data_IF_126870594026
#
_entry.id   IF_126870594026
#
_cell.length_a   1.000
_cell.length_b   1.000
_cell.length_c   1.000
_cell.angle_alpha   90.00
_cell.angle_beta   90.00
_cell.angle_gamma   90.00
#
_symmetry.space_group_name_H-M   'P 1'
#
loop_
_entity.id
_entity.type
_entity.pdbx_description
1 polymer ?
#
# COMPACT_ATOMS: atom_id res chain seq x y z
N UNK A 1 1.46 22.53 -33.23
CA UNK A 1 1.70 21.18 -33.23
C UNK A 1 0.59 19.94 -31.97
N UNK A 2 0.28 20.17 -30.85
CA UNK A 2 -0.46 19.70 -29.73
C UNK A 2 -2.07 19.40 -30.71
N UNK A 3 -2.41 20.26 -31.49
CA UNK A 3 -3.60 19.80 -32.00
C UNK A 3 -3.98 18.69 -33.27
N UNK A 4 -2.10 18.38 -33.79
CA UNK A 4 -2.36 17.28 -34.80
C UNK A 4 -2.40 16.26 -33.78
N UNK A 5 -1.51 15.89 -32.49
CA UNK A 5 -1.49 14.68 -32.10
C UNK A 5 -2.83 14.23 -31.50
N UNK A 6 -3.62 15.34 -31.18
CA UNK A 6 -5.35 14.73 -30.58
C UNK A 6 -5.83 14.35 -31.73
N UNK A 7 -5.98 14.94 -33.25
CA UNK A 7 -6.71 14.37 -34.19
C UNK A 7 -6.20 12.62 -34.53
N UNK A 8 -4.57 12.15 -34.34
CA UNK A 8 -4.58 11.18 -34.98
C UNK A 8 -4.57 10.33 -33.82
N UNK A 9 -5.18 10.56 -32.31
CA UNK A 9 -5.45 9.83 -31.54
C UNK A 9 -7.22 9.53 -31.38
N UNK A 10 -7.93 10.10 -31.90
CA UNK A 10 -8.85 10.62 -32.22
C UNK A 10 -9.71 9.51 -33.16
N UNK A 11 -8.60 9.79 -34.93
CA UNK A 11 -8.57 8.86 -35.60
C UNK A 11 -8.29 7.62 -35.66
N UNK A 12 -7.40 7.53 -34.68
CA UNK A 12 -7.25 5.88 -34.41
C UNK A 12 -7.85 5.58 -33.30
N UNK A 13 -8.75 5.82 -32.53
CA UNK A 13 -9.84 5.54 -31.75
C UNK A 13 -10.99 5.32 -32.93
N UNK A 14 -11.58 6.45 -33.70
CA UNK A 14 -12.66 6.02 -34.94
C UNK A 14 -12.51 4.79 -35.47
N UNK A 15 -11.00 5.21 -36.03
CA UNK A 15 -11.02 3.41 -36.93
C UNK A 15 -10.94 2.18 -36.24
N UNK A 16 -10.49 2.18 -34.91
CA UNK A 16 -10.50 0.87 -33.85
C UNK A 16 -11.99 0.62 -34.05
N UNK A 17 -13.11 1.52 -33.13
CA UNK A 17 -14.38 1.70 -32.86
C UNK A 17 -14.65 0.81 -34.23
N UNK A 18 -14.31 1.79 -35.48
CA UNK A 18 -15.17 1.07 -36.66
C UNK A 18 -14.43 -0.79 -37.02
N UNK A 19 -13.18 -0.57 -36.09
CA UNK A 19 -12.65 -2.24 -36.76
C UNK A 19 -13.54 -3.37 -35.85
N UNK A 20 -14.17 -2.42 -34.48
CA UNK A 20 -14.59 -3.93 -33.46
C UNK A 20 -16.42 -3.81 -34.11
N UNK A 21 -16.83 -2.99 -34.82
CA UNK A 21 -18.31 -2.09 -35.55
C UNK A 21 -18.18 -3.38 -36.46
N UNK A 22 -17.25 -3.30 -37.10
CA UNK A 22 -17.37 -4.20 -38.40
C UNK A 22 -16.83 -6.33 -38.12
N UNK A 23 -16.43 -6.21 -37.00
CA UNK A 23 -16.24 -7.57 -36.10
C UNK A 23 -17.11 -7.85 -35.72
N UNK A 24 -17.81 -7.18 -35.23
CA UNK A 24 -19.31 -7.60 -34.68
C UNK A 24 -20.14 -7.34 -35.70
N UNK A 25 -19.88 -6.47 -37.01
CA UNK A 25 -21.52 -7.03 -37.97
C UNK A 25 -20.91 -8.44 -38.92
N UNK A 26 -19.74 -8.82 -39.24
CA UNK A 26 -19.40 -10.13 -39.29
C UNK A 26 -19.85 -10.88 -38.81
N UNK A 27 -19.57 -10.95 -37.25
CA UNK A 27 -19.91 -11.78 -36.40
C UNK A 27 -21.84 -12.30 -36.69
N UNK A 28 -22.08 -11.15 -36.91
CA UNK A 28 -24.02 -11.04 -36.88
C UNK A 28 -24.52 -12.12 -38.46
N UNK A 29 -23.64 -11.40 -39.45
CA UNK A 29 -24.07 -12.36 -40.69
C UNK A 29 -23.61 -13.72 -40.55
N UNK A 30 -22.69 -13.99 -39.55
CA UNK A 30 -21.99 -14.91 -39.55
C UNK A 30 -23.01 -15.98 -38.69
N UNK A 31 -23.69 -15.85 -37.85
CA UNK A 31 -24.60 -15.99 -37.04
C UNK A 31 -25.97 -16.26 -38.06
N UNK A 32 -26.32 -15.52 -39.56
CA UNK A 32 -27.45 -15.95 -39.80
C UNK A 32 -27.57 -16.33 -41.13
N UNK A 33 -25.89 -17.25 -41.57
CA UNK A 33 -25.73 -18.20 -42.32
C UNK A 33 -25.69 -19.69 -42.15
N UNK A 34 -26.20 -20.21 -40.82
CA UNK A 34 -25.83 -21.49 -40.59
C UNK A 34 -26.97 -21.98 -39.67
N UNK A 35 -28.17 -21.71 -40.47
CA UNK A 35 -29.14 -22.79 -40.20
C UNK A 35 -29.37 -23.93 -40.66
N UNK A 36 -29.04 -25.40 -40.43
CA UNK A 36 -28.95 -26.78 -40.94
C UNK A 36 -27.54 -27.32 -39.71
N UNK A 37 -28.24 -27.94 -38.76
CA UNK A 37 -27.80 -29.68 -38.25
C UNK A 37 -26.41 -29.50 -38.17
N UNK A 38 -26.30 -30.08 -36.41
CA UNK A 38 -26.05 -31.08 -35.69
C UNK A 38 -25.94 -31.09 -34.58
N UNK A 39 -26.64 -31.72 -33.80
CA UNK A 39 -26.56 -31.88 -32.22
C UNK A 39 -25.46 -32.44 -31.50
N UNK A 40 -24.57 -31.54 -30.96
CA UNK A 40 -23.73 -31.70 -29.43
C UNK A 40 -23.98 -30.72 -28.70
N UNK A 41 -23.85 -31.01 -27.18
CA UNK A 41 -24.63 -30.30 -26.08
C UNK A 41 -22.88 -29.47 -25.35
N UNK A 42 -22.46 -28.46 -25.61
CA UNK A 42 -21.16 -28.32 -25.67
C UNK A 42 -21.96 -26.83 -25.41
N UNK A 43 -22.25 -25.80 -24.08
CA UNK A 43 -22.64 -24.51 -23.76
C UNK A 43 -20.94 -23.69 -24.06
N UNK A 44 -20.99 -23.34 -25.48
CA UNK A 44 -20.17 -22.24 -26.36
C UNK A 44 -20.30 -21.17 -25.89
N UNK A 45 -22.02 -20.34 -25.39
CA UNK A 45 -22.00 -18.92 -25.42
C UNK A 45 -22.15 -19.09 -23.82
N UNK A 46 -21.81 -19.79 -23.10
CA UNK A 46 -21.43 -19.51 -21.61
C UNK A 46 -20.05 -18.72 -21.10
N UNK A 47 -19.05 -19.78 -21.71
CA UNK A 47 -17.69 -19.46 -21.98
C UNK A 47 -17.59 -17.91 -22.49
N UNK A 48 -17.88 -18.14 -23.74
CA UNK A 48 -18.19 -16.86 -24.26
C UNK A 48 -18.19 -15.00 -23.67
N UNK A 49 -19.36 -14.68 -23.31
CA UNK A 49 -19.66 -14.59 -22.74
C UNK A 49 -19.10 -13.83 -21.31
N UNK A 50 -18.43 -14.68 -20.80
CA UNK A 50 -17.43 -14.26 -19.62
C UNK A 50 -16.23 -13.95 -20.09
N UNK A 51 -15.96 -13.85 -21.31
CA UNK A 51 -14.60 -13.44 -21.38
C UNK A 51 -14.53 -11.76 -21.71
N UNK A 52 -16.01 -11.99 -22.66
CA UNK A 52 -15.73 -10.31 -22.91
C UNK A 52 -16.42 -9.71 -22.25
N UNK A 53 -16.99 -10.18 -21.21
CA UNK A 53 -17.66 -9.48 -19.46
C UNK A 53 -16.43 -9.05 -19.04
N UNK A 54 -15.50 -10.14 -18.72
CA UNK A 54 -14.36 -9.79 -18.15
C UNK A 54 -13.69 -8.73 -18.75
N UNK A 55 -13.26 -8.84 -20.10
CA UNK A 55 -13.02 -8.18 -20.74
C UNK A 55 -13.64 -6.47 -21.11
N UNK A 56 -14.48 -6.38 -21.24
CA UNK A 56 -15.01 -5.29 -20.57
C UNK A 56 -15.06 -4.33 -19.45
N UNK A 57 -14.89 -5.16 -18.23
CA UNK A 57 -15.00 -4.93 -16.90
C UNK A 57 -13.55 -4.33 -16.80
N UNK A 58 -12.52 -5.18 -17.17
CA UNK A 58 -11.06 -5.02 -17.03
C UNK A 58 -11.19 -3.48 -18.01
N UNK A 59 -11.71 -3.54 -19.01
CA UNK A 59 -11.50 -2.10 -19.97
C UNK A 59 -11.97 -0.86 -19.40
N UNK A 60 -13.20 -1.15 -18.86
CA UNK A 60 -14.02 -0.19 -17.22
C UNK A 60 -12.96 0.44 -16.57
N UNK A 61 -12.45 -0.94 -15.82
CA UNK A 61 -11.66 -0.46 -14.93
C UNK A 61 -10.46 0.30 -15.21
N UNK A 62 -9.69 -0.23 -16.11
CA UNK A 62 -8.26 0.43 -16.99
C UNK A 62 -8.85 2.14 -17.07
N UNK A 63 -9.60 2.04 -17.81
CA UNK A 63 -10.51 3.62 -18.27
C UNK A 63 -10.74 4.42 -17.28
N UNK A 64 -11.56 3.94 -16.26
CA UNK A 64 -11.61 4.49 -15.15
C UNK A 64 -10.32 5.20 -14.48
N UNK A 65 -9.70 4.30 -14.20
CA UNK A 65 -8.54 4.52 -12.98
C UNK A 65 -7.56 5.79 -13.87
N UNK A 66 -7.45 4.97 -15.47
CA UNK A 66 -6.32 6.18 -15.70
C UNK A 66 -7.06 7.27 -16.47
N UNK A 67 -8.41 7.67 -16.70
CA UNK A 67 -9.15 8.88 -17.20
C UNK A 67 -9.33 9.24 -15.79
N UNK A 68 -9.70 8.94 -14.80
CA UNK A 68 -10.01 9.52 -13.49
C UNK A 68 -8.42 10.60 -12.72
N UNK A 69 -7.45 10.08 -12.45
CA UNK A 69 -6.59 10.55 -12.29
C UNK A 69 -5.79 11.73 -13.25
N UNK A 70 -5.76 11.36 -14.65
CA UNK A 70 -5.79 12.26 -14.91
C UNK A 70 -6.58 13.64 -15.41
N UNK A 71 -7.88 13.41 -15.27
CA UNK A 71 -8.88 14.49 -15.00
C UNK A 71 -9.29 14.91 -13.74
N UNK A 72 -8.65 14.25 -12.39
CA UNK A 72 -8.14 15.31 -11.55
C UNK A 72 -6.75 16.62 -12.03
N UNK A 73 -6.07 16.01 -11.80
CA UNK A 73 -4.61 16.41 -12.25
C UNK A 73 -4.92 17.65 -13.14
N UNK A 74 -5.91 17.36 -14.05
CA UNK A 74 -6.29 18.96 -15.70
C UNK A 74 -7.13 19.64 -15.00
N UNK A 75 -8.33 19.21 -13.91
CA UNK A 75 -9.61 19.71 -13.61
C UNK A 75 -9.28 20.68 -12.40
N UNK A 76 -8.21 20.37 -11.08
CA UNK A 76 -8.03 20.47 -10.32
C UNK A 76 -6.96 21.62 -9.95
N UNK A 77 -6.60 21.27 -11.02
CA UNK A 77 -5.36 22.03 -10.68
C UNK A 77 -5.23 22.92 -11.69
N UNK A 78 -4.45 24.13 -11.70
CA UNK A 78 -4.59 25.10 -13.11
C UNK A 78 -3.73 24.96 -14.04
N UNK A 79 -2.40 24.58 -13.46
CA UNK A 79 -0.96 24.22 -14.38
C UNK A 79 -0.83 22.25 -14.36
N UNK A 80 -1.72 21.97 -13.97
CA UNK A 80 -1.51 20.70 -13.74
C UNK A 80 -0.96 19.92 -12.36
N UNK A 81 -1.01 19.22 -11.27
CA UNK A 81 -0.49 18.63 -10.12
C UNK A 81 0.79 18.45 -10.13
N UNK A 82 1.43 18.94 -9.86
CA UNK A 82 2.93 19.05 -9.36
C UNK A 82 3.84 18.15 -8.64
N UNK A 83 3.85 16.44 -9.00
CA UNK A 83 4.32 15.44 -7.80
C UNK A 83 5.10 15.73 -6.82
N UNK A 84 5.09 16.51 -5.78
CA UNK A 84 5.99 16.17 -5.10
C UNK A 84 5.66 16.99 -3.99
N UNK A 85 6.10 16.10 -2.79
CA UNK A 85 5.78 17.35 -1.24
C UNK A 85 6.45 18.74 -1.10
N UNK A 86 7.38 19.17 -1.98
CA UNK A 86 7.60 20.24 -2.26
C UNK A 86 6.65 21.05 -2.72
N UNK A 87 5.79 20.43 -3.59
CA UNK A 87 4.93 21.26 -4.29
C UNK A 87 3.94 21.57 -3.93
N UNK A 88 3.59 20.58 -2.64
CA UNK A 88 1.94 20.56 -1.39
C UNK A 88 1.64 21.79 -2.11
N UNK A 89 2.23 23.00 -1.16
CA UNK A 89 1.37 24.26 -0.95
C UNK A 89 1.10 24.43 -2.33
N UNK A 90 1.96 25.01 -3.01
CA UNK A 90 1.47 25.15 -4.35
C UNK A 90 -0.04 24.71 -4.71
N UNK A 91 0.11 23.56 -4.70
CA UNK A 91 -1.08 22.54 -5.33
C UNK A 91 -2.16 22.37 -4.52
N UNK A 92 -2.07 22.79 -3.41
CA UNK A 92 -3.16 23.44 -2.24
C UNK A 92 -4.05 24.90 -2.89
N UNK A 93 -2.85 25.74 -3.15
CA UNK A 93 -3.53 26.94 -3.21
C UNK A 93 -4.01 26.67 -4.77
N UNK A 94 -3.77 26.13 -5.80
CA UNK A 94 -4.02 26.04 -7.29
C UNK A 94 -5.76 25.06 -7.32
N UNK A 95 -5.90 24.25 -6.25
CA UNK A 95 -7.02 23.59 -5.79
C UNK A 95 -7.71 24.15 -5.59
N UNK A 96 -7.25 25.11 -4.22
CA UNK A 96 -8.44 26.11 -3.59
C UNK A 96 -8.78 27.19 -4.68
N UNK A 97 -8.54 27.30 -5.70
CA UNK A 97 -8.87 28.10 -6.96
C UNK A 97 -9.99 27.05 -8.24
N UNK A 98 -9.79 25.84 -8.10
CA UNK A 98 -10.50 25.15 -9.20
C UNK A 98 -11.93 26.07 -9.40
N UNK A 99 -12.11 25.57 -10.25
CA UNK A 99 -13.60 26.10 -11.38
C UNK A 99 -14.90 25.08 -11.33
N UNK A 100 -13.84 23.72 -11.29
CA UNK A 100 -15.17 22.57 -11.80
C UNK A 100 -15.89 21.79 -10.04
N UNK A 101 -16.97 22.12 -10.08
CA UNK A 101 -17.64 21.82 -8.95
C UNK A 101 -17.18 20.49 -7.93
N UNK A 102 -16.76 19.68 -8.87
CA UNK A 102 -16.13 18.51 -7.96
C UNK A 102 -15.33 18.63 -7.35
N UNK A 103 -14.14 19.25 -8.29
CA UNK A 103 -12.71 19.74 -7.28
C UNK A 103 -13.01 20.28 -5.87
N UNK A 104 -14.12 21.40 -6.23
CA UNK A 104 -14.36 22.91 -5.08
C UNK A 104 -14.71 21.80 -3.77
N UNK A 105 -15.84 20.97 -3.91
CA UNK A 105 -16.46 19.80 -3.12
C UNK A 105 -15.47 18.94 -2.50
N UNK A 106 -14.52 18.56 -3.19
CA UNK A 106 -12.97 17.41 -3.15
C UNK A 106 -12.34 18.17 -1.85
N UNK A 107 -12.07 19.55 -2.47
CA UNK A 107 -11.13 20.33 -1.85
C UNK A 107 -11.84 20.68 -0.16
N UNK A 108 -13.13 21.49 -0.27
CA UNK A 108 -13.48 21.12 1.18
C UNK A 108 -13.45 19.93 2.15
N UNK A 109 -13.85 18.97 1.46
CA UNK A 109 -13.15 17.56 2.32
C UNK A 109 -12.24 17.08 2.99
N UNK A 110 -10.82 17.75 2.01
CA UNK A 110 -9.47 18.34 2.59
C UNK A 110 -9.45 18.67 3.56
N UNK A 111 -9.83 20.33 3.33
CA UNK A 111 -9.86 21.32 4.08
C UNK A 111 -10.51 20.67 5.72
N UNK A 112 -11.47 20.03 5.69
CA UNK A 112 -12.31 18.78 7.08
C UNK A 112 -11.52 18.41 7.52
N UNK A 113 -10.32 17.24 6.62
CA UNK A 113 -9.87 16.21 7.58
C UNK A 113 -8.39 16.97 7.17
N UNK A 114 -7.58 17.63 6.79
CA UNK A 114 -6.51 18.20 6.76
C UNK A 114 -6.14 19.37 7.57
N UNK A 115 -4.86 19.31 7.71
CA UNK A 115 -4.31 21.11 8.43
C UNK A 115 -2.67 21.13 7.58
N UNK A 116 -2.23 21.88 6.76
CA UNK A 116 -0.85 22.12 6.00
C UNK A 116 -0.46 23.31 6.95
N UNK A 117 0.29 23.49 7.32
CA UNK A 117 1.71 24.41 7.52
C UNK A 117 2.64 24.55 7.23
N UNK A 118 3.05 25.27 5.75
CA UNK A 118 4.24 25.89 5.91
C UNK A 118 5.02 26.53 6.47
N UNK A 119 6.46 26.08 6.61
CA UNK A 119 7.35 27.11 7.40
C UNK A 119 8.52 27.23 7.11
N UNK A 120 9.31 28.56 7.03
CA UNK A 120 10.84 28.47 6.46
C UNK A 120 11.61 29.17 7.75
N UNK A 121 12.40 28.00 7.98
CA UNK A 121 13.74 27.92 8.90
C UNK A 121 14.91 29.01 8.32
N UNK A 122 15.39 29.94 8.65
CA UNK A 122 16.88 30.60 8.05
C UNK A 122 17.72 29.90 9.14
N UNK A 123 19.08 30.07 8.46
CA UNK A 123 20.55 29.57 9.25
C UNK A 123 21.87 30.33 8.64
N UNK A 124 22.51 30.48 9.06
CA UNK A 124 23.94 30.84 8.92
C UNK A 124 25.13 29.68 8.93
N UNK A 125 25.41 29.53 7.97
CA UNK A 125 26.97 28.42 8.02
C UNK A 125 28.17 28.95 8.42
N UNK A 126 29.09 28.75 9.26
CA UNK A 126 30.43 29.39 9.69
C UNK A 126 30.93 28.79 8.63
N UNK A 127 32.32 29.64 8.50
CA UNK A 127 33.10 29.71 6.97
C UNK A 127 33.30 27.85 6.78
N UNK A 128 34.16 27.54 8.12
CA UNK A 128 34.60 26.11 8.20
C UNK A 128 33.62 24.94 7.90
N UNK A 129 32.82 25.60 8.48
CA UNK A 129 31.19 24.33 8.42
C UNK A 129 31.05 23.86 6.40
N UNK A 130 31.11 25.34 6.15
CA UNK A 130 30.06 25.43 4.87
C UNK A 130 30.82 24.07 3.66
N UNK A 131 32.27 23.79 3.78
CA UNK A 131 33.12 22.59 2.87
C UNK A 131 32.49 21.38 3.67
N UNK A 132 32.10 21.27 4.67
CA UNK A 132 31.51 20.36 5.09
C UNK A 132 29.92 19.77 4.56
N UNK A 133 29.15 20.62 4.78
CA UNK A 133 28.03 21.09 3.99
C UNK A 133 27.95 20.35 2.46
N UNK A 134 29.00 21.42 1.82
CA UNK A 134 29.51 21.40 0.17
C UNK A 134 29.37 19.50 -0.02
N UNK A 135 30.32 19.03 0.79
CA UNK A 135 30.73 17.56 0.79
C UNK A 135 29.26 16.51 1.03
N UNK A 136 28.69 17.12 1.67
CA UNK A 136 27.46 16.37 2.40
C UNK A 136 25.83 16.39 1.20
N UNK A 137 25.97 17.44 0.42
CA UNK A 137 25.00 17.84 -0.44
C UNK A 137 25.72 16.84 -1.90
N UNK A 138 26.77 16.27 -1.92
CA UNK A 138 27.16 15.55 -3.03
C UNK A 138 28.10 16.92 -3.84
N UNK A 139 28.52 17.66 -3.91
CA UNK A 139 29.08 19.14 -4.33
C UNK A 139 28.22 20.06 -5.12
N UNK A 140 26.93 19.91 -5.11
CA UNK A 140 25.87 20.70 -5.74
C UNK A 140 25.62 22.40 -5.03
N UNK A 141 26.54 23.17 -5.54
CA UNK A 141 25.78 24.30 -5.27
C UNK A 141 24.78 24.70 -5.37
N UNK A 142 23.29 24.29 -5.78
CA UNK A 142 22.20 24.78 -5.87
C UNK A 142 21.59 23.82 -4.47
N UNK A 143 21.97 22.88 -3.71
CA UNK A 143 21.27 22.04 -2.83
C UNK A 143 22.18 22.98 -1.44
N UNK A 144 23.25 23.25 -1.50
CA UNK A 144 23.85 24.35 -0.35
C UNK A 144 23.06 25.42 -0.66
N UNK A 145 22.61 26.18 -1.53
CA UNK A 145 21.99 27.48 -1.64
C UNK A 145 20.49 27.54 -0.61
N UNK A 146 19.59 26.10 -0.64
CA UNK A 146 18.77 25.76 -0.26
C UNK A 146 18.79 25.54 1.43
N UNK A 147 20.23 25.17 1.68
CA UNK A 147 20.47 25.22 3.05
C UNK A 147 20.13 26.32 4.06
N UNK A 148 20.35 27.16 3.81
CA UNK A 148 20.17 29.09 4.03
C UNK A 148 18.58 29.58 4.47
N UNK A 149 17.80 28.84 3.98
CA UNK A 149 16.48 29.22 3.67
C UNK A 149 15.73 27.65 3.46
N UNK A 150 15.62 27.08 4.83
CA UNK A 150 14.22 25.76 4.69
C UNK A 150 13.13 25.87 4.41
N UNK A 151 12.53 25.11 3.74
CA UNK A 151 10.90 24.92 3.62
C UNK A 151 10.97 23.57 4.51
N UNK A 152 9.47 23.58 5.55
CA UNK A 152 9.40 22.74 6.08
C UNK A 152 8.14 22.62 6.81
N UNK A 153 6.93 21.54 6.10
CA UNK A 153 5.81 21.25 5.97
C UNK A 153 5.44 20.65 7.18
N UNK A 154 4.49 21.11 7.81
CA UNK A 154 3.73 20.40 8.62
C UNK A 154 2.26 20.05 8.21
N UNK A 155 2.14 18.59 8.56
CA UNK A 155 0.68 17.80 7.74
C UNK A 155 0.02 17.52 9.22
N UNK A 156 -1.37 17.99 9.36
CA UNK A 156 -2.44 17.11 10.56
C UNK A 156 -3.21 16.50 9.76
N UNK A 157 -3.44 15.49 10.19
CA UNK A 157 -5.06 14.72 10.20
C UNK A 157 -5.44 14.84 11.51
N UNK A 158 -6.83 15.60 11.02
CA UNK A 158 -7.57 16.34 12.37
C UNK A 158 -8.24 15.94 13.32
N UNK A 159 -8.66 14.34 12.85
CA UNK A 159 -9.10 13.18 13.41
C UNK A 159 -8.27 12.08 14.01
N UNK A 160 -7.55 11.96 12.63
CA UNK A 160 -6.23 10.57 13.56
C UNK A 160 -5.06 11.50 14.30
N UNK A 161 -5.50 12.71 14.52
CA UNK A 161 -4.13 13.65 15.01
C UNK A 161 -2.67 13.23 14.99
N UNK A 162 -2.79 12.65 13.59
CA UNK A 162 -1.29 12.05 13.14
C UNK A 162 -0.79 13.54 12.58
N UNK A 163 -0.03 13.98 13.07
CA UNK A 163 1.12 15.09 12.85
C UNK A 163 2.70 14.18 11.99
N UNK A 164 2.45 14.78 10.84
CA UNK A 164 3.98 14.63 10.33
C UNK A 164 4.42 15.91 9.53
N UNK A 165 5.88 15.72 9.95
CA UNK A 165 6.70 16.84 9.33
C UNK A 165 7.61 16.24 8.12
N UNK A 166 7.56 17.26 7.11
CA UNK A 166 8.62 16.90 5.82
C UNK A 166 9.74 18.03 5.71
N UNK A 167 10.69 17.89 5.40
CA UNK A 167 12.06 18.76 5.12
C UNK A 167 12.57 18.50 3.93
N UNK A 168 12.40 18.57 2.46
CA UNK A 168 12.62 17.74 1.66
C UNK A 168 14.42 18.23 1.66
N UNK A 169 14.98 18.61 2.28
CA UNK A 169 16.26 18.91 2.08
C UNK A 169 17.06 17.75 3.09
N UNK A 170 16.44 17.68 4.36
CA UNK A 170 16.71 16.72 5.20
C UNK A 170 17.02 15.31 4.26
N UNK A 171 16.15 14.75 3.32
CA UNK A 171 16.12 13.69 2.55
C UNK A 171 17.39 13.59 2.04
N UNK A 172 17.89 14.57 1.65
CA UNK A 172 19.51 14.66 0.88
C UNK A 172 20.85 14.82 1.80
N UNK A 173 20.31 14.78 3.03
CA UNK A 173 21.74 14.99 3.82
C UNK A 173 22.14 13.24 3.31
N UNK A 174 23.24 13.03 3.98
CA UNK A 174 24.03 11.59 3.74
C UNK A 174 23.61 10.77 4.57
N UNK A 175 23.19 10.15 4.93
CA UNK A 175 22.53 8.81 5.50
C UNK A 175 23.87 8.72 6.27
N UNK A 176 23.94 8.39 7.59
CA UNK A 176 24.69 8.18 8.25
C UNK A 176 25.89 6.36 7.89
N UNK A 177 26.50 6.28 6.85
CA UNK A 177 27.39 5.36 6.34
C UNK A 177 27.29 5.23 4.91
N UNK A 178 27.11 5.99 3.77
CA UNK A 178 27.84 5.69 2.29
C UNK A 178 29.23 5.68 2.34
N UNK A 179 29.98 5.38 3.22
CA UNK A 179 31.12 5.29 3.65
C UNK A 179 31.24 3.81 4.32
N UNK A 180 31.36 2.44 3.42
CA UNK A 180 31.72 1.32 4.20
C UNK A 180 30.44 0.04 4.42
N UNK A 181 29.31 0.45 4.42
CA UNK A 181 28.32 -0.58 4.21
C UNK A 181 28.12 -1.39 2.98
N UNK A 182 28.17 -2.39 4.30
CA UNK A 182 27.40 -3.78 2.78
C UNK A 182 26.32 -3.74 1.82
N UNK A 183 26.41 -4.09 0.48
CA UNK A 183 24.99 -3.93 -0.16
C UNK A 183 24.24 -4.45 0.78
N UNK A 184 22.81 -3.78 0.93
CA UNK A 184 22.09 -4.13 2.02
C UNK A 184 21.48 -5.71 0.99
N UNK A 185 21.41 -5.75 0.37
CA UNK A 185 21.05 -7.11 -0.18
C UNK A 185 21.96 -7.99 -0.22
N UNK A 186 23.11 -7.98 -0.50
CA UNK A 186 24.51 -9.12 -0.21
C UNK A 186 24.05 -9.55 1.94
N UNK A 187 23.87 -8.57 2.78
CA UNK A 187 23.66 -8.77 3.80
C UNK A 187 22.87 -9.87 4.17
N UNK A 188 21.51 -9.26 3.45
CA UNK A 188 20.08 -9.81 4.18
C UNK A 188 20.16 -11.47 3.12
N UNK A 189 21.15 -11.60 2.04
CA UNK A 189 21.57 -12.73 1.63
C UNK A 189 22.17 -13.75 2.25
N UNK A 190 23.48 -13.13 2.90
CA UNK A 190 24.20 -13.99 3.79
C UNK A 190 23.65 -14.31 4.95
N UNK A 191 22.98 -13.62 5.11
CA UNK A 191 21.99 -13.65 6.61
C UNK A 191 20.84 -14.95 6.55
N UNK A 192 20.01 -14.82 5.68
CA UNK A 192 19.18 -15.92 5.52
C UNK A 192 19.80 -17.18 5.49
N UNK A 193 20.89 -17.19 4.60
CA UNK A 193 21.59 -18.45 4.58
C UNK A 193 22.31 -18.70 5.29
N UNK A 194 22.78 -18.28 6.61
CA UNK A 194 23.54 -18.56 8.01
C UNK A 194 22.22 -18.78 9.11
N UNK A 195 21.26 -18.66 8.96
CA UNK A 195 20.24 -19.10 9.79
C UNK A 195 19.54 -20.20 9.48
N UNK A 196 19.05 -20.56 7.91
CA UNK A 196 18.41 -21.55 7.94
C UNK A 196 18.50 -23.36 8.39
N UNK A 197 19.93 -23.22 8.44
CA UNK A 197 19.99 -24.80 9.33
C UNK A 197 19.58 -25.13 10.60
N UNK A 198 19.58 -23.64 11.24
CA UNK A 198 19.38 -23.70 12.70
C UNK A 198 18.22 -22.88 13.31
N UNK A 199 17.30 -23.28 12.36
CA UNK A 199 15.88 -22.16 12.49
C UNK A 199 15.09 -22.85 12.77
N UNK A 200 14.31 -22.81 14.42
CA UNK A 200 13.14 -23.45 14.63
C UNK A 200 11.75 -23.49 14.23
N UNK A 201 11.75 -22.70 13.10
CA UNK A 201 10.67 -22.41 12.58
C UNK A 201 10.82 -23.07 10.89
N UNK A 202 11.68 -23.73 10.70
CA UNK A 202 12.11 -24.54 9.61
C UNK A 202 11.44 -25.92 10.36
N UNK A 203 12.17 -26.30 11.34
CA UNK A 203 11.05 -26.98 12.19
C UNK A 203 10.04 -27.08 12.79
N UNK A 204 9.13 -26.39 12.67
CA UNK A 204 8.20 -26.12 13.08
C UNK A 204 7.22 -27.13 13.85
N UNK A 205 7.11 -28.33 13.74
CA UNK A 205 6.67 -29.58 14.59
C UNK A 205 7.10 -29.78 15.92
N UNK A 206 8.43 -29.94 15.79
CA UNK A 206 9.09 -29.98 17.20
C UNK A 206 9.71 -28.92 17.80
N UNK A 207 9.81 -27.72 17.42
CA UNK A 207 10.52 -26.64 17.76
C UNK A 207 9.52 -25.23 17.94
N UNK A 208 7.85 -25.73 17.91
CA UNK A 208 6.82 -24.10 17.71
C UNK A 208 5.73 -25.08 19.00
N UNK A 209 5.72 -24.00 19.54
CA UNK A 209 3.84 -24.62 20.27
C UNK A 209 3.08 -24.41 19.53
N UNK A 210 1.71 -25.11 19.53
CA UNK A 210 0.29 -25.02 18.80
C UNK A 210 -0.12 -24.83 19.73
N UNK A 211 -1.30 -24.02 19.35
CA UNK A 211 -2.72 -23.43 20.00
C UNK A 211 -3.58 -24.52 20.54
N UNK A 212 -4.45 -24.88 21.55
CA UNK A 212 -5.36 -25.85 21.86
C UNK A 212 -6.18 -26.27 21.17
N UNK A 213 -6.21 -26.00 19.69
CA UNK A 213 -6.92 -26.23 18.56
C UNK A 213 -6.03 -26.68 17.44
N UNK A 214 -4.98 -27.59 17.59
CA UNK A 214 -3.73 -27.78 17.03
C UNK A 214 -3.87 -26.82 15.88
N UNK A 215 -2.46 -27.52 14.81
CA UNK A 215 -2.46 -25.96 14.07
C UNK A 215 -2.79 -26.17 12.91
N UNK A 216 -3.00 -25.11 12.41
CA UNK A 216 -3.70 -25.01 10.65
C UNK A 216 -3.23 -24.79 9.77
N UNK A 217 -2.89 -25.83 9.00
CA UNK A 217 -1.82 -26.03 7.88
C UNK A 217 -2.47 -25.32 6.50
N UNK A 218 -1.97 -24.42 5.85
CA UNK A 218 -1.84 -24.37 4.40
C UNK A 218 -1.01 -24.64 3.61
N UNK A 219 -0.74 -24.46 2.24
CA UNK A 219 -0.25 -25.28 1.49
C UNK A 219 1.15 -24.75 1.56
N UNK A 220 1.71 -23.99 1.79
CA UNK A 220 2.79 -23.02 2.18
C UNK A 220 2.83 -22.35 3.41
N UNK A 221 2.21 -22.40 3.95
CA UNK A 221 1.93 -22.12 5.16
C UNK A 221 1.43 -22.57 6.64
N UNK A 222 2.20 -22.37 7.88
CA UNK A 222 1.41 -22.90 8.88
C UNK A 222 1.50 -22.14 10.02
N UNK A 223 0.42 -22.64 11.06
CA UNK A 223 -0.02 -21.63 12.22
C UNK A 223 1.08 -22.40 13.74
N UNK A 224 1.28 -21.57 14.26
CA UNK A 224 1.86 -21.78 15.86
C UNK A 224 1.17 -20.90 16.58
N UNK A 225 1.09 -21.19 17.89
CA UNK A 225 1.03 -20.61 19.13
C UNK A 225 2.66 -19.87 19.34
N UNK A 226 1.99 -18.22 19.70
CA UNK A 226 3.12 -17.50 20.61
C UNK A 226 3.02 -18.29 22.20
N UNK A 227 4.60 -19.05 22.38
CA UNK A 227 5.32 -19.48 23.54
C UNK A 227 4.93 -18.22 24.24
N UNK A 228 5.18 -16.65 24.04
CA UNK A 228 5.08 -15.94 25.32
C UNK A 228 3.99 -14.88 24.59
N UNK A 229 2.79 -15.12 25.06
CA UNK A 229 1.62 -14.71 24.72
C UNK A 229 1.70 -13.06 24.97
N UNK A 230 0.98 -12.16 24.07
CA UNK A 230 0.87 -10.57 24.25
C UNK A 230 -0.72 -10.48 24.63
N UNK A 231 -1.74 -11.65 24.12
CA UNK A 231 -3.19 -11.42 24.66
C UNK A 231 -3.34 -12.69 24.49
N UNK A 232 -4.59 -13.44 25.32
CA UNK A 232 -5.33 -14.53 25.05
C UNK A 232 -5.17 -14.90 23.60
N UNK A 233 -5.28 -14.69 22.49
CA UNK A 233 -5.29 -15.55 21.32
C UNK A 233 -3.97 -14.89 20.60
N UNK A 234 -3.34 -15.26 20.60
CA UNK A 234 -1.67 -14.45 20.11
C UNK A 234 -0.70 -15.93 19.38
N UNK A 235 -1.27 -16.08 18.26
CA UNK A 235 -0.74 -17.04 17.36
C UNK A 235 0.51 -15.93 16.38
N UNK A 236 1.19 -16.94 15.77
CA UNK A 236 1.84 -17.08 14.90
C UNK A 236 1.48 -17.56 13.40
N UNK A 237 1.77 -16.80 11.82
CA UNK A 237 1.92 -18.34 10.92
C UNK A 237 2.73 -17.60 10.60
N UNK A 238 3.43 -18.58 9.87
CA UNK A 238 5.13 -19.19 9.77
C UNK A 238 4.93 -19.53 7.90
N UNK A 239 5.52 -19.33 7.02
CA UNK A 239 6.05 -19.83 5.78
C UNK A 239 6.37 -20.94 5.89
N UNK A 240 6.74 -21.64 4.53
CA UNK A 240 7.54 -23.03 4.88
C UNK A 240 8.62 -22.65 4.15
N UNK A 241 8.77 -21.77 3.42
CA UNK A 241 10.33 -21.26 3.21
C UNK A 241 10.61 -20.43 3.84
N UNK A 242 12.02 -20.68 4.35
CA UNK A 242 12.93 -20.00 5.07
C UNK A 242 13.29 -18.32 4.18
N UNK A 243 13.80 -18.60 3.62
CA UNK A 243 14.07 -17.39 2.36
C UNK A 243 13.34 -16.06 3.13
N UNK A 244 13.92 -14.79 3.52
CA UNK A 244 12.73 -13.66 3.58
C UNK A 244 12.08 -12.90 2.44
N UNK A 245 12.71 -12.69 1.47
CA UNK A 245 12.99 -11.92 0.31
C UNK A 245 12.34 -12.53 -0.88
N UNK A 246 11.83 -13.80 -0.92
CA UNK A 246 11.85 -14.63 -1.93
C UNK A 246 10.54 -15.50 -1.72
N UNK A 247 9.01 -14.46 -1.54
CA UNK A 247 7.77 -14.90 -1.39
C UNK A 247 7.12 -14.79 -2.93
N UNK A 248 6.73 -15.41 -3.15
CA UNK A 248 5.67 -15.54 -4.31
C UNK A 248 4.22 -14.41 -4.23
N UNK A 249 3.60 -14.87 -5.29
CA UNK A 249 2.26 -14.22 -4.95
C UNK A 249 1.13 -15.47 -3.89
N UNK A 250 1.51 -16.50 -4.22
CA UNK A 250 1.03 -18.12 -3.88
C UNK A 250 1.32 -18.21 -2.31
N UNK A 251 2.67 -18.25 -2.30
CA UNK A 251 3.07 -17.62 -0.72
C UNK A 251 2.49 -17.05 0.12
N UNK A 252 2.78 -15.71 -0.48
CA UNK A 252 1.62 -15.06 0.20
C UNK A 252 0.15 -14.89 0.40
N UNK A 253 -0.55 -15.38 -0.70
CA UNK A 253 -1.30 -15.42 -0.32
C UNK A 253 -2.36 -16.73 0.39
N UNK A 254 -1.62 -17.80 0.67
CA UNK A 254 -1.53 -19.04 1.24
C UNK A 254 -1.32 -18.74 2.85
N UNK A 255 -0.53 -17.70 2.81
CA UNK A 255 -0.25 -17.07 4.44
C UNK A 255 -1.18 -16.45 5.14
N UNK A 256 -1.77 -15.82 4.20
CA UNK A 256 -2.83 -14.81 4.87
C UNK A 256 -4.26 -15.30 4.95
N UNK A 257 -4.33 -16.45 4.13
CA UNK A 257 -5.73 -17.64 3.81
C UNK A 257 -5.71 -17.73 5.08
N UNK A 258 -4.17 -18.86 5.51
CA UNK A 258 -3.94 -19.07 6.77
C UNK A 258 -4.16 -18.70 8.00
N UNK A 259 -3.62 -17.33 8.32
CA UNK A 259 -4.20 -16.35 9.37
C UNK A 259 -5.74 -16.10 9.20
N UNK A 260 -6.52 -16.47 8.15
CA UNK A 260 -7.88 -15.96 8.26
C UNK A 260 -8.81 -17.44 8.85
N UNK A 261 -7.95 -18.65 8.32
CA UNK A 261 -8.38 -19.61 8.69
C UNK A 261 -8.24 -19.51 10.42
N UNK A 262 -6.78 -19.05 10.96
CA UNK A 262 -6.99 -18.96 12.14
C UNK A 262 -8.00 -18.06 13.16
N UNK A 263 -8.22 -16.89 12.40
CA UNK A 263 -9.19 -15.88 13.49
C UNK A 263 -10.71 -16.64 13.15
N UNK A 264 -10.66 -17.83 12.26
CA UNK A 264 -12.31 -18.34 12.13
C UNK A 264 -12.62 -19.01 12.99
N UNK A 265 -11.41 -20.28 13.71
CA UNK A 265 -11.00 -20.98 14.51
C UNK A 265 -10.96 -20.54 15.64
N UNK A 266 -10.41 -19.16 16.36
CA UNK A 266 -10.28 -18.67 17.17
C UNK A 266 -11.84 -18.60 17.59
N UNK A 267 -12.23 -17.39 16.84
CA UNK A 267 -13.72 -17.35 16.57
C UNK A 267 -15.04 -17.98 17.29
N UNK A 268 -14.91 -18.91 16.44
CA UNK A 268 -15.86 -20.21 16.79
C UNK A 268 -15.86 -20.80 18.33
N UNK A 269 -14.31 -20.96 18.85
CA UNK A 269 -13.98 -21.76 20.34
C UNK A 269 -14.61 -20.52 21.49
N UNK A 270 -14.26 -19.37 20.93
CA UNK A 270 -14.61 -17.65 21.57
C UNK A 270 -15.00 -16.59 20.68
N UNK A 271 -16.33 -16.85 20.70
CA UNK A 271 -17.29 -15.94 20.53
C UNK A 271 -16.91 -14.59 20.61
N UNK A 272 -16.30 -14.29 22.14
CA UNK A 272 -15.92 -12.61 22.59
C UNK A 272 -14.76 -12.10 21.56
N UNK A 273 -14.00 -13.03 20.83
CA UNK A 273 -13.03 -12.62 20.27
C UNK A 273 -13.57 -12.06 18.77
N UNK A 274 -13.19 -11.06 18.34
CA UNK A 274 -13.68 -9.93 16.92
C UNK A 274 -12.87 -9.21 16.42
N UNK A 275 -11.92 -8.17 16.69
CA UNK A 275 -10.96 -7.75 16.19
C UNK A 275 -9.82 -8.19 15.78
N UNK A 276 -9.49 -8.70 14.56
CA UNK A 276 -8.48 -9.49 14.11
C UNK A 276 -7.18 -8.62 13.40
N UNK A 277 -5.84 -8.86 14.13
CA UNK A 277 -4.84 -8.09 13.85
C UNK A 277 -4.09 -8.67 13.41
N UNK A 278 -2.89 -8.21 12.56
CA UNK A 278 -1.22 -8.79 12.46
C UNK A 278 -0.61 -7.96 12.18
N UNK A 279 0.27 -8.45 12.67
CA UNK A 279 1.83 -7.59 12.96
C UNK A 279 2.90 -8.49 11.47
N UNK A 280 3.12 -7.63 10.70
CA UNK A 280 4.49 -8.61 10.08
C UNK A 280 5.72 -7.63 9.76
N UNK A 281 6.72 -7.91 10.93
CA UNK A 281 7.82 -7.12 10.30
C UNK A 281 9.15 -8.16 9.77
N UNK A 282 9.73 -7.66 9.09
CA UNK A 282 10.94 -8.42 8.32
C UNK A 282 12.18 -7.96 8.18
N UNK A 283 12.82 -8.76 9.21
CA UNK A 283 14.07 -9.58 9.42
C UNK A 283 14.53 -8.34 10.86
N UNK A 284 15.34 -8.83 11.62
CA UNK A 284 15.84 -8.16 12.67
C UNK A 284 15.82 -6.38 12.87
N UNK A 285 16.06 -5.86 12.24
CA UNK A 285 16.26 -4.60 12.16
C UNK A 285 15.05 -4.59 12.27
N UNK A 286 13.95 -4.99 11.60
CA UNK A 286 12.81 -4.33 11.83
C UNK A 286 11.88 -4.59 13.29
N UNK A 287 12.45 -5.69 13.66
CA UNK A 287 12.07 -6.26 15.33
C UNK A 287 11.59 -7.86 14.89
N UNK A 288 11.86 -8.00 13.52
CA UNK A 288 11.23 -9.70 14.21
C UNK A 288 12.32 -10.38 14.93
N UNK A 289 11.97 -11.31 15.67
CA UNK A 289 12.95 -11.92 16.28
C UNK A 289 13.66 -13.15 15.57
N UNK A 290 12.91 -13.77 14.49
CA UNK A 290 13.64 -14.83 13.40
C UNK A 290 13.37 -14.02 12.17
N UNK A 291 14.42 -14.76 10.98
CA UNK A 291 14.96 -14.64 10.07
C UNK A 291 13.74 -14.81 9.14
N UNK A 292 13.13 -16.10 9.69
CA UNK A 292 12.45 -16.89 8.70
C UNK A 292 10.95 -16.06 8.76
N UNK A 293 10.44 -15.60 7.49
CA UNK A 293 8.93 -15.11 7.11
C UNK A 293 7.87 -15.43 8.24
N UNK A 294 7.60 -14.62 9.28
CA UNK A 294 6.21 -14.83 9.94
C UNK A 294 5.47 -13.80 9.99
N UNK A 295 4.40 -13.59 10.42
CA UNK A 295 3.30 -12.55 10.93
C UNK A 295 2.49 -13.23 12.17
N UNK A 296 2.83 -12.11 13.00
CA UNK A 296 1.84 -12.25 14.18
C UNK A 296 0.54 -12.01 13.87
N UNK A 297 -0.73 -13.10 14.67
CA UNK A 297 -2.04 -12.92 14.77
C UNK A 297 -2.50 -12.69 15.72
N UNK A 298 -3.83 -11.77 16.31
CA UNK A 298 -3.87 -11.20 17.46
C UNK A 298 -5.60 -11.19 17.20
N UNK A 299 -6.53 -11.28 18.50
CA UNK A 299 -7.51 -10.63 18.59
C UNK A 299 -7.98 -10.59 19.78
N UNK A 300 -8.45 -9.48 19.87
CA UNK A 300 -9.22 -8.93 20.87
C UNK A 300 -10.32 -8.74 20.83
N UNK A 301 -11.51 -8.80 22.25
CA UNK A 301 -13.07 -8.86 22.18
C UNK A 301 -13.64 -7.76 21.92
N UNK A 302 -12.88 -6.44 22.61
CA UNK A 302 -13.77 -4.98 22.44
C UNK A 302 -13.39 -4.14 21.53
N UNK A 303 -12.14 -4.36 21.05
CA UNK A 303 -11.89 -2.59 20.15
C UNK A 303 -10.14 -3.49 19.10
N UNK A 304 -9.62 -3.07 18.25
CA UNK A 304 -8.96 -2.64 17.70
C UNK A 304 -7.37 -2.41 18.57
N UNK A 305 -6.19 -2.85 18.41
CA UNK A 305 -4.83 -2.49 19.20
C UNK A 305 -4.43 -1.02 19.11
N UNK A 306 -4.06 -0.52 19.61
CA UNK A 306 -3.56 0.87 19.98
C UNK A 306 -3.82 1.68 18.84
N UNK A 307 -2.58 1.58 17.15
CA UNK A 307 -3.10 2.95 16.89
C UNK A 307 -3.93 2.64 15.52
N UNK A 308 -4.32 1.47 15.41
CA UNK A 308 -5.59 0.54 14.30
C UNK A 308 -6.94 1.45 15.09
N UNK A 309 -6.84 1.24 16.48
CA UNK A 309 -8.15 2.07 17.26
C UNK A 309 -8.20 3.58 17.49
N UNK A 310 -7.16 3.78 17.60
CA UNK A 310 -6.97 5.35 17.00
C UNK A 310 -7.72 6.15 16.00
N UNK A 311 -7.21 5.49 15.36
CA UNK A 311 -8.00 5.32 13.48
C UNK A 311 -9.09 5.09 13.27
N UNK A 312 -10.12 4.03 13.93
CA UNK A 312 -10.96 3.84 13.46
C UNK A 312 -12.36 4.83 14.45
N UNK A 313 -11.77 5.33 15.86
CA UNK A 313 -12.03 6.39 15.85
C UNK A 313 -12.22 7.96 15.61
N UNK A 314 -11.08 7.91 14.91
CA UNK A 314 -11.29 9.28 14.02
C UNK A 314 -12.27 9.24 12.92
N UNK A 315 -12.22 7.89 12.37
CA UNK A 315 -13.35 7.64 11.63
C UNK A 315 -14.73 7.54 11.80
N UNK A 316 -15.03 7.26 13.05
CA UNK A 316 -16.07 7.73 13.88
C UNK A 316 -16.82 8.91 14.16
N UNK A 317 -15.70 9.59 14.38
CA UNK A 317 -15.75 11.52 15.07
C UNK A 317 -15.74 12.14 13.73
N UNK A 318 -15.11 11.98 12.67
CA UNK A 318 -15.75 12.24 11.07
C UNK A 318 -17.26 12.33 10.60
N UNK A 319 -17.27 11.27 10.49
CA UNK A 319 -18.23 10.86 10.11
C UNK A 319 -19.51 11.49 10.84
N UNK A 320 -19.27 11.55 12.69
CA UNK A 320 -20.43 12.23 13.11
C UNK A 320 -20.90 13.80 12.94
N UNK A 321 -19.44 14.86 12.62
CA UNK A 321 -19.35 15.68 12.54
C UNK A 321 -19.56 16.32 10.89
N UNK A 322 -19.06 15.45 10.17
CA UNK A 322 -18.98 16.27 8.57
C UNK A 322 -20.39 15.02 8.08
N UNK A 323 -20.85 14.02 8.20
CA UNK A 323 -21.59 13.00 7.63
C UNK A 323 -21.19 11.84 6.94
N UNK A 324 -19.75 12.50 6.17
CA UNK A 324 -19.35 11.66 5.44
C UNK A 324 -18.52 10.60 5.57
N UNK A 325 -17.98 9.66 4.47
CA UNK A 325 -17.38 8.39 4.83
C UNK A 325 -16.25 8.59 5.17
N UNK A 326 -14.93 8.87 5.98
CA UNK A 326 -13.68 8.89 6.36
C UNK A 326 -12.94 8.50 5.52
N UNK A 327 -13.48 7.22 5.22
CA UNK A 327 -11.77 6.22 4.55
C UNK A 327 -11.91 6.86 2.64
N UNK A 328 -13.59 6.54 2.22
CA UNK A 328 -13.94 6.92 1.17
C UNK A 328 -13.30 8.49 0.64
N UNK A 329 -13.10 9.48 1.72
CA UNK A 329 -12.96 11.14 0.99
C UNK A 329 -11.29 10.89 1.68
N UNK A 330 -10.33 10.12 2.45
CA UNK A 330 -9.33 10.09 2.46
C UNK A 330 -8.84 9.16 1.21
N UNK A 331 -9.58 8.28 0.70
CA UNK A 331 -9.07 7.88 -0.88
C UNK A 331 -9.19 9.07 -1.82
N UNK A 332 -10.18 9.74 -1.98
CA UNK A 332 -10.30 10.52 -2.91
C UNK A 332 -9.70 11.93 -2.58
N UNK A 333 -9.42 12.69 -1.83
CA UNK A 333 -7.69 13.29 -1.56
C UNK A 333 -7.07 12.82 -2.11
N UNK A 334 -6.15 12.30 -1.78
CA UNK A 334 -4.96 11.21 -2.22
C UNK A 334 -5.17 10.92 -3.72
N UNK A 335 -6.86 10.44 -4.14
CA UNK A 335 -6.48 10.13 -5.84
C UNK A 335 -6.13 11.12 -6.85
N UNK A 336 -7.24 12.46 -5.55
CA UNK A 336 -6.98 13.96 -6.41
C UNK A 336 -5.62 13.85 -7.21
N UNK A 337 -4.41 13.61 -5.47
CA UNK A 337 -3.14 14.61 -5.29
C UNK A 337 -1.96 13.34 -5.90
N UNK A 338 -2.93 12.47 -6.84
CA UNK A 338 -2.19 10.95 -7.48
C UNK A 338 -1.24 10.58 -6.93
N UNK A 339 -1.34 10.32 -4.84
CA UNK A 339 -0.75 9.76 -3.99
C UNK A 339 -1.36 8.13 -3.97
N UNK A 340 -2.22 7.83 -4.54
CA UNK A 340 -2.90 6.35 -5.00
C UNK A 340 -2.66 5.32 -6.20
N UNK A 341 -2.19 4.21 -6.15
CA UNK A 341 -2.66 3.40 -6.47
C UNK A 341 -3.43 1.73 -6.46
N UNK A 342 -4.70 1.43 -7.43
CA UNK A 342 -6.15 0.95 -7.67
C UNK A 342 -5.31 -0.64 -8.21
N UNK A 343 -5.59 -1.53 -7.16
CA UNK A 343 -5.32 -2.62 -8.08
C UNK A 343 -7.10 -3.86 -7.70
N UNK A 344 -7.83 -3.49 -8.68
CA UNK A 344 -9.59 -3.97 -8.22
C UNK A 344 -10.12 -3.08 -7.33
N UNK A 345 -10.15 -4.03 -6.28
CA UNK A 345 -11.41 -3.52 -5.36
C UNK A 345 -10.09 -3.18 -3.78
N UNK A 346 -8.84 -2.92 -4.07
CA UNK A 346 -8.25 -2.62 -3.22
C UNK A 346 -7.44 -1.30 -3.83
N UNK A 347 -7.07 -0.59 -2.73
CA UNK A 347 -6.42 0.85 -2.87
C UNK A 347 -5.52 1.09 -2.03
N UNK A 348 -4.13 1.14 -2.55
CA UNK A 348 -2.91 1.85 -1.78
C UNK A 348 -2.69 3.24 -1.58
N UNK A 349 -2.49 3.83 -0.68
CA UNK A 349 -2.20 5.15 -0.17
C UNK A 349 -0.65 5.46 0.16
N UNK A 350 0.05 6.14 -0.71
CA UNK A 350 1.16 7.02 -0.01
C UNK A 350 0.21 8.26 1.19
N UNK A 351 0.01 8.32 2.45
CA UNK A 351 -0.51 8.78 2.96
C UNK A 351 0.06 10.33 3.06
N UNK A 352 -0.39 11.40 3.35
CA UNK A 352 -0.02 12.71 3.29
C UNK A 352 0.70 12.82 5.02
N UNK A 353 0.27 11.96 5.94
CA UNK A 353 0.65 11.73 7.52
C UNK A 353 1.06 10.66 7.20
N UNK A 354 1.99 10.73 6.84
CA UNK A 354 2.97 9.10 6.69
C UNK A 354 3.60 9.10 8.47
N UNK A 355 3.52 7.98 8.88
CA UNK A 355 4.23 7.81 10.21
C UNK A 355 5.16 7.28 10.25
N UNK A 356 6.11 6.38 8.72
CA UNK A 356 7.79 6.58 8.32
C UNK A 356 8.16 6.64 6.87
N UNK A 357 9.32 6.70 6.42
CA UNK A 357 9.66 7.35 5.34
C UNK A 357 9.13 5.71 4.29
N UNK A 358 8.59 5.93 3.22
CA UNK A 358 8.26 5.06 2.27
C UNK A 358 6.96 4.52 2.81
N UNK A 359 5.63 4.67 3.59
CA UNK A 359 5.21 4.79 3.96
C UNK A 359 3.77 3.68 3.25
N UNK A 360 3.21 3.14 3.37
CA UNK A 360 1.72 2.79 2.11
C UNK A 360 0.58 2.67 3.04
N UNK A 361 -0.13 2.90 2.64
CA UNK A 361 -1.80 2.56 3.65
C UNK A 361 -2.45 1.71 2.48
N UNK A 362 -2.76 0.20 3.07
CA UNK A 362 -3.47 -0.26 1.54
C UNK A 362 -4.62 -0.48 2.69
N UNK A 363 -5.99 0.22 1.75
CA UNK A 363 -7.45 -0.05 2.09
C UNK A 363 -8.32 -1.44 1.18
N UNK A 364 -9.11 -1.92 2.11
CA UNK A 364 -10.21 -2.73 1.26
C UNK A 364 -11.24 -2.56 2.03
N UNK A 365 -12.58 -2.71 1.14
CA UNK A 365 -14.13 -3.02 1.78
C UNK A 365 -13.87 -4.50 2.94
N UNK A 366 -13.10 -5.41 2.24
CA UNK A 366 -12.92 -6.57 3.09
C UNK A 366 -11.40 -7.32 2.94
N UNK A 367 -11.11 -8.41 3.50
CA UNK A 367 -9.66 -9.30 2.88
C UNK A 367 -9.47 -9.89 2.41
N UNK A 368 -9.92 -9.38 0.83
CA UNK A 368 -10.11 -10.01 -0.84
C UNK A 368 -8.59 -10.37 -1.14
N UNK A 369 -8.39 -11.41 -1.94
CA UNK A 369 -6.95 -11.61 -2.54
C UNK A 369 -6.75 -10.71 -3.32
N UNK A 370 -8.17 -9.99 -3.83
CA UNK A 370 -6.82 -8.03 -4.27
C UNK A 370 -6.68 -7.09 -3.10
N UNK A 371 -7.06 -7.55 -2.21
CA UNK A 371 -6.11 -7.07 -1.06
C UNK A 371 -4.60 -7.14 -0.46
N UNK A 372 -4.75 -8.29 -0.62
CA UNK A 372 -3.62 -9.58 -0.53
C UNK A 372 -2.38 -9.28 -1.37
N UNK A 373 -2.81 -9.09 -2.94
CA UNK A 373 -2.19 -8.65 -4.21
C UNK A 373 -1.88 -7.37 -3.93
N UNK A 374 -2.32 -6.89 -3.85
CA UNK A 374 -1.59 -5.50 -3.70
C UNK A 374 -0.81 -5.34 -2.46
N UNK A 375 -1.20 -6.08 -1.70
CA UNK A 375 0.23 -6.11 -0.58
C UNK A 375 1.61 -6.44 -1.08
N UNK A 376 1.24 -7.96 -1.66
CA UNK A 376 2.41 -8.45 -2.41
C UNK A 376 2.62 -7.30 -3.17
N UNK A 377 2.55 -7.18 -3.89
CA UNK A 377 3.16 -5.99 -4.94
C UNK A 377 3.69 -4.79 -4.13
N UNK A 378 3.27 -4.21 -3.33
CA UNK A 378 3.81 -3.47 -2.27
C UNK A 378 5.00 -4.08 -1.67
N UNK A 379 5.09 -4.93 -1.01
CA UNK A 379 6.45 -5.87 -0.59
C UNK A 379 7.39 -5.69 -1.55
N UNK A 380 7.26 -6.44 -2.90
CA UNK A 380 8.19 -6.54 -4.03
C UNK A 380 8.23 -5.15 -4.97
N UNK A 381 7.50 -4.31 -4.65
CA UNK A 381 7.88 -3.10 -4.54
C UNK A 381 9.27 -2.50 -4.31
N UNK A 382 9.07 -2.76 -2.61
CA UNK A 382 10.34 -2.54 -1.63
C UNK A 382 11.40 -3.79 -1.68
N UNK A 383 10.89 -4.59 -2.17
CA UNK A 383 12.43 -5.21 -2.47
C UNK A 383 13.15 -5.13 -3.48
N UNK A 384 12.66 -4.92 -4.82
CA UNK A 384 12.65 -4.87 -6.25
C UNK A 384 12.82 -3.45 -6.86
N UNK A 385 12.05 -2.71 -6.58
CA UNK A 385 12.09 -1.36 -6.95
C UNK A 385 12.66 -0.14 -6.51
N UNK A 386 12.79 -0.24 -4.67
CA UNK A 386 13.42 0.54 -3.82
C UNK A 386 14.49 -0.23 -3.00
N UNK A 387 15.13 -1.04 -3.09
CA UNK A 387 15.68 -1.85 -2.46
C UNK A 387 15.88 -1.94 -0.48
N UNK A 388 14.79 -2.03 -0.55
CA UNK A 388 14.32 -1.85 0.89
C UNK A 388 13.61 -3.06 1.43
N UNK A 389 14.83 -3.78 2.11
CA UNK A 389 14.13 -5.09 2.67
C UNK A 389 13.67 -5.11 3.82
N UNK A 390 13.88 -4.48 4.77
CA UNK A 390 13.42 -4.39 6.22
C UNK A 390 12.25 -3.16 6.55
N UNK A 391 11.21 -3.78 6.83
CA UNK A 391 9.85 -2.65 7.13
C UNK A 391 9.21 -3.73 7.94
N UNK A 392 8.63 -2.84 8.72
CA UNK A 392 7.27 -3.57 9.35
C UNK A 392 6.27 -2.69 8.97
N UNK A 393 4.98 -3.73 9.00
CA UNK A 393 3.77 -3.55 8.59
C UNK A 393 3.29 -4.05 9.83
N UNK A 394 1.44 -3.19 10.05
CA UNK A 394 0.20 -4.04 10.76
C UNK A 394 -1.16 -3.68 9.87
N UNK A 395 -1.67 -4.56 10.16
CA UNK A 395 -2.65 -4.63 9.99
C UNK A 395 -4.29 -4.96 10.77
N UNK A 396 -5.18 -4.11 10.40
CA UNK A 396 -6.32 -4.78 11.26
C UNK A 396 -7.45 -5.17 9.82
N UNK A 397 -8.17 -6.31 10.39
CA UNK A 397 -9.40 -6.83 9.36
C UNK A 397 -10.70 -6.27 10.09
N UNK A 398 -11.60 -6.14 9.38
CA UNK A 398 -13.26 -5.64 9.98
C UNK A 398 -13.51 -6.85 11.00
N UNK A 399 -14.25 -5.94 12.04
CA UNK A 399 -14.21 -7.31 13.19
C UNK A 399 -15.38 -8.33 12.77
N UNK A 400 -15.37 -9.55 13.52
CA UNK A 400 -16.48 -10.55 13.31
C UNK A 400 -17.52 -9.69 13.93
N UNK A 401 -18.89 -10.17 12.82
CA UNK A 401 -19.99 -9.82 13.12
C UNK A 401 -20.46 -8.16 13.73
N UNK A 402 -19.82 -7.19 13.45
CA UNK A 402 -20.30 -5.89 13.63
C UNK A 402 -20.91 -5.10 12.08
N UNK A 403 -22.07 -4.64 12.46
CA UNK A 403 -23.21 -4.73 11.35
C UNK A 403 -22.97 -2.53 11.44
N UNK A 404 -22.43 -2.16 12.34
CA UNK A 404 -22.68 -0.74 12.54
C UNK A 404 -21.89 0.40 12.03
N UNK A 405 -20.45 -0.53 11.86
CA UNK A 405 -19.49 0.88 10.91
C UNK A 405 -18.20 -0.36 9.94
N UNK A 406 -18.85 -0.76 9.51
CA UNK A 406 -18.29 -1.84 8.09
C UNK A 406 -16.27 -0.48 8.16
N UNK A 407 -15.37 -1.23 9.46
CA UNK A 407 -14.23 -0.92 8.96
C UNK A 407 -13.71 -1.39 7.79
N UNK A 408 -12.79 -1.17 7.29
CA UNK A 408 -11.93 -1.75 6.06
C UNK A 408 -11.18 -2.54 6.63
N UNK A 409 -10.59 -3.47 5.81
CA UNK A 409 -8.99 -4.40 5.74
C UNK A 409 -8.41 -3.23 6.01
N UNK A 410 -7.32 -2.66 6.72
CA UNK A 410 -6.72 -1.88 6.28
C UNK A 410 -4.90 -2.70 6.62
N UNK A 411 -3.87 -1.84 5.67
CA UNK A 411 -2.28 -2.73 6.58
C UNK A 411 -1.60 -0.94 6.60
N UNK A 412 -1.05 -0.90 7.20
CA UNK A 412 -0.12 0.09 7.22
C UNK A 412 1.70 -0.26 6.99
N UNK A 413 2.03 0.17 6.18
CA UNK A 413 3.58 -0.29 5.77
C UNK A 413 4.37 0.56 5.53
N UNK A 414 5.57 0.39 6.41
CA UNK A 414 6.71 1.40 6.20
C UNK A 414 7.93 0.76 6.38
N UNK A 415 9.17 1.30 5.39
CA UNK A 415 10.36 0.91 5.56
C UNK A 415 11.41 1.06 7.46
N UNK A 416 12.15 0.37 8.07
CA UNK A 416 12.34 0.47 9.03
C UNK A 416 14.34 0.62 8.83
N UNK A 417 14.46 1.38 7.17
CA UNK A 417 15.93 1.54 6.73
C UNK A 417 16.45 0.64 6.76
N UNK A 418 17.99 0.89 6.47
CA UNK A 418 19.20 0.17 6.02
C UNK A 418 19.29 -1.45 7.13
N UNK A 419 18.94 -2.36 6.72
CA UNK A 419 19.25 -3.91 7.64
C UNK A 419 20.11 -3.95 8.42
N UNK A 420 21.77 -3.17 7.41
CA UNK A 420 22.64 -3.35 7.82
C UNK A 420 23.34 -2.46 8.82
N UNK A 421 22.49 -1.12 9.35
CA UNK A 421 22.68 -0.59 10.09
C UNK A 421 22.48 -0.51 11.39
N UNK A 422 23.58 0.01 12.21
CA UNK A 422 23.63 -0.35 13.83
C UNK A 422 23.12 0.76 14.53
N UNK A 423 22.65 1.91 13.55
CA UNK A 423 21.43 3.44 14.30
C UNK A 423 19.95 2.89 14.30
N UNK A 424 19.45 2.96 15.09
CA UNK A 424 17.77 2.99 14.99
C UNK A 424 17.45 3.91 14.22
N UNK A 425 15.88 3.46 13.62
CA UNK A 425 15.18 4.26 12.90
C UNK A 425 14.36 5.13 13.23
N UNK A 426 14.47 4.69 14.88
CA UNK A 426 13.34 5.68 15.40
C UNK A 426 14.15 6.04 16.69
N UNK A 427 13.75 7.19 16.88
CA UNK A 427 13.99 7.59 18.24
C UNK A 427 13.07 8.86 18.98
N UNK A 428 13.28 9.43 20.21
CA UNK A 428 12.29 10.27 21.08
C UNK A 428 11.48 10.96 19.91
N UNK A 429 11.65 11.56 18.83
CA UNK A 429 11.11 11.93 18.22
C UNK A 429 9.69 11.86 17.50
N UNK A 430 9.95 10.57 16.71
CA UNK A 430 8.90 9.15 16.45
C UNK A 430 7.59 8.61 17.89
N UNK A 431 8.89 8.26 18.73
CA UNK A 431 8.39 7.90 19.66
C UNK A 431 7.37 8.81 20.45
N UNK A 432 7.16 9.56 20.62
CA UNK A 432 6.97 11.18 21.92
C UNK A 432 6.60 12.11 21.28
N UNK A 433 7.08 12.41 20.13
CA UNK A 433 6.59 13.69 19.34
C UNK A 433 6.04 13.39 18.04
N UNK A 434 6.51 13.67 17.15
CA UNK A 434 6.23 13.70 15.94
C UNK A 434 6.94 12.98 14.37
N UNK A 435 6.04 12.64 13.91
CA UNK A 435 6.31 12.07 12.67
C UNK A 435 7.28 12.47 12.16
N UNK A 436 8.94 12.24 11.70
CA UNK A 436 9.29 12.95 10.51
C UNK A 436 9.66 12.13 9.48
N UNK A 437 9.24 12.83 8.05
CA UNK A 437 9.61 11.77 7.02
C UNK A 437 10.21 12.63 5.93
N UNK A 438 11.85 12.16 5.49
CA UNK A 438 12.23 12.37 5.02
C UNK A 438 12.90 11.87 3.25
N UNK A 439 11.21 10.84 3.09
CA UNK A 439 11.49 10.67 1.46
C UNK A 439 9.80 11.24 0.52
N UNK A 440 10.08 11.93 0.22
CA UNK A 440 8.51 12.10 -1.18
C UNK A 440 7.85 10.84 -1.15
N UNK A 441 6.37 11.14 -0.35
CA UNK A 441 5.28 9.98 -0.92
C UNK A 441 5.57 9.77 -2.55
N UNK A 442 5.60 10.46 -3.40
CA UNK A 442 5.19 10.29 -5.19
C UNK A 442 6.66 9.08 -5.27
N UNK A 443 7.47 9.01 -4.39
CA UNK A 443 8.28 8.28 -4.55
C UNK A 443 7.90 6.58 -4.94
N UNK A 444 7.23 6.29 -3.40
CA UNK A 444 7.01 5.30 -3.00
C UNK A 444 5.67 4.66 -3.95
N UNK A 445 4.60 5.53 -4.08
CA UNK A 445 3.65 5.27 -4.85
C UNK A 445 3.96 5.14 -6.40
N UNK A 446 4.80 6.35 -6.94
CA UNK A 446 5.01 6.00 -8.46
C UNK A 446 5.76 4.49 -8.84
N UNK A 447 6.89 4.04 -7.60
CA UNK A 447 7.57 2.53 -8.29
C UNK A 447 6.21 1.62 -8.09
N UNK A 448 5.52 1.56 -6.90
CA UNK A 448 4.03 0.78 -6.83
C UNK A 448 3.17 0.66 -8.02
N UNK A 449 2.98 1.91 -8.56
CA UNK A 449 2.15 2.23 -9.99
C UNK A 449 2.68 1.57 -10.79
N UNK A 450 3.99 1.41 -11.38
CA UNK A 450 4.55 1.04 -12.18
C UNK A 450 4.64 -0.41 -12.31
N UNK A 451 5.10 -0.78 -10.96
CA UNK A 451 4.66 -2.21 -11.01
C UNK A 451 2.97 -3.06 -10.74
N UNK A 452 2.31 -2.30 -10.26
CA UNK A 452 0.93 -2.46 -11.00
C UNK A 452 0.73 -2.88 -11.97
N UNK A 453 0.93 -1.96 -12.90
CA UNK A 453 0.52 -1.64 -14.37
C UNK A 453 1.20 -2.95 -15.03
N UNK A 454 2.72 -3.22 -14.51
CA UNK A 454 3.38 -4.45 -15.18
C UNK A 454 2.41 -5.69 -14.95
N UNK A 455 2.02 -5.57 -13.13
CA UNK A 455 1.27 -7.13 -13.10
C UNK A 455 0.36 -7.28 -13.84
N UNK A 456 -0.70 -5.96 -14.05
CA UNK A 456 -2.13 -6.07 -15.03
C UNK A 456 -1.74 -6.48 -16.15
N UNK A 457 -0.61 -6.06 -16.70
CA UNK A 457 -0.18 -6.13 -18.41
C UNK A 457 0.13 -7.75 -18.71
N UNK A 458 1.09 -8.32 -17.22
CA UNK A 458 1.53 -9.73 -17.37
C UNK A 458 0.81 -10.77 -17.13
N UNK A 459 0.25 -10.69 -16.25
CA UNK A 459 -1.27 -11.47 -16.33
C UNK A 459 -2.33 -11.87 -16.80
N UNK A 460 -1.96 -13.05 -17.37
CA UNK A 460 -3.59 -13.71 -18.00
C UNK A 460 -4.41 -14.12 -16.67
N UNK A 461 -5.06 -13.12 -16.27
CA UNK A 461 -5.53 -12.80 -14.44
C UNK A 461 -6.33 -13.93 -14.61
N UNK A 462 -6.54 -15.35 -15.02
CA UNK A 462 -6.45 -16.66 -14.35
C UNK A 462 -6.49 -17.49 -13.24
N UNK A 463 -5.49 -16.67 -12.50
CA UNK A 463 -5.13 -17.69 -11.00
C UNK A 463 -6.70 -17.14 -9.95
N UNK A 464 -7.90 -17.59 -10.51
CA UNK A 464 -8.61 -17.52 -9.12
C UNK A 464 -8.48 -18.24 -8.16
N UNK A 465 -7.53 -17.68 -7.48
CA UNK A 465 -7.35 -18.40 -6.22
C UNK A 465 -8.10 -18.36 -4.76
N UNK A 466 -9.19 -19.28 -4.33
CA UNK A 466 -10.39 -19.25 -3.64
C UNK A 466 -9.85 -18.83 -2.04
N UNK A 467 -9.80 -17.83 -1.22
CA UNK A 467 -9.87 -17.80 0.12
C UNK A 467 -10.92 -17.76 0.76
N UNK A 468 -10.37 -18.15 1.92
CA UNK A 468 -11.61 -18.22 3.27
C UNK A 468 -12.25 -16.82 2.87
N UNK A 469 -13.96 -16.76 3.23
CA UNK A 469 -14.22 -15.37 3.09
C UNK A 469 -14.28 -15.50 4.66
N UNK A 470 -13.76 -14.31 5.40
CA UNK A 470 -13.98 -13.38 6.51
C UNK A 470 -14.89 -12.89 6.75
N UNK A 471 -16.25 -12.95 7.32
CA UNK A 471 -17.34 -12.71 7.33
C UNK A 471 -17.14 -11.14 8.24
#
# INVERSE_FOLDING_TARGET
>A
MILFRNKRLLMQCCLYLAGVGCILYLFKSHASSNSHNIAHSFNVNTLHSNVLLQFILRLKQFVLFYFCQTKYSELCFEDGLKPSIANLDENLQSWSQAIDRKCQILYGKYQDLYSVSVRRGALHLPARFKGKVLKWMGGDHKLVSKVYNQTVFHVRNLYSLEHTVYNPLRAKRPSSGSSGRLDSKSYVSKLAASTNNSCDFCNFREMTAEDVFERIEGKHSVSAANAFKLDKWHGLILTKKHNPVDLNLEEVLDLFNTSLKWFHKVHSIDSSAKYPNLIWDSLPHAGASQVHPHIHTMMDPNQYYGSHHVQQEAARRYHQYTGNKYWDDLIQIHHALGLTVTLKSAVAVAPLTSKKDHELFILSGEPSVDFFSLLHQAVQTYYHDLSIYCFSAGLALPPAESMNLRSPAVVRMGTRGDCSSVHSDISSLELYSVNNVNVDPYRVIGALRKRVVNYLHSTDASVARKMVVWP
#
